data_IF_588864711902
#
_entry.id   IF_588864711902
#
_cell.length_a   1.000
_cell.length_b   1.000
_cell.length_c   1.000
_cell.angle_alpha   90.00
_cell.angle_beta   90.00
_cell.angle_gamma   90.00
#
_symmetry.space_group_name_H-M   'P 1'
#
loop_
_entity.id
_entity.type
_entity.pdbx_description
1 polymer ?
#
# COMPACT_ATOMS: atom_id res chain seq x y z
N UNK A 1 13.57 -10.39 -13.48
CA UNK A 1 13.51 -10.31 -12.95
C UNK A 1 12.28 -9.94 -12.47
N UNK A 2 11.88 -9.62 -11.57
CA UNK A 2 11.23 -9.27 -11.79
C UNK A 2 10.86 -8.42 -10.29
N UNK A 3 10.64 -8.14 -10.27
CA UNK A 3 10.68 -7.57 -9.10
C UNK A 3 9.87 -6.71 -8.40
N UNK A 4 8.92 -7.97 -7.59
CA UNK A 4 8.01 -7.61 -7.39
C UNK A 4 8.04 -7.04 -6.05
N UNK A 5 8.50 -5.83 -5.48
CA UNK A 5 8.60 -4.88 -4.64
C UNK A 5 7.79 -5.13 -3.27
N UNK A 6 7.83 -5.31 -2.51
CA UNK A 6 6.73 -5.30 -1.26
C UNK A 6 6.94 -4.13 -0.52
N UNK A 7 6.25 -3.55 0.32
CA UNK A 7 6.18 -2.02 1.05
C UNK A 7 5.15 -2.32 2.37
N UNK A 8 6.08 -1.62 2.89
CA UNK A 8 5.10 -1.86 4.60
C UNK A 8 4.10 -0.77 4.46
N UNK A 9 3.31 -0.77 5.61
CA UNK A 9 2.22 0.30 5.45
C UNK A 9 2.76 1.12 5.95
N UNK A 10 3.76 1.36 6.63
CA UNK A 10 4.46 3.06 6.93
C UNK A 10 5.02 3.60 5.26
N UNK A 11 5.85 2.84 4.56
CA UNK A 11 6.54 3.36 3.28
C UNK A 11 5.13 3.34 2.26
N UNK A 12 3.89 2.80 2.48
CA UNK A 12 2.86 3.16 1.67
C UNK A 12 2.56 4.67 1.73
N UNK A 13 2.35 4.81 2.88
CA UNK A 13 1.76 5.65 3.94
C UNK A 13 2.59 6.99 3.43
N UNK A 14 3.62 6.90 3.62
CA UNK A 14 4.56 7.91 2.68
C UNK A 14 5.05 8.28 1.54
N UNK A 15 4.41 7.67 0.42
CA UNK A 15 4.68 7.45 -1.06
C UNK A 15 2.99 7.60 -1.07
N UNK A 16 2.48 7.43 -0.48
CA UNK A 16 1.03 8.31 -0.88
C UNK A 16 0.43 9.45 -0.24
N UNK A 17 1.33 9.57 0.68
CA UNK A 17 1.11 11.08 1.55
C UNK A 17 0.06 10.92 2.29
N UNK A 18 -0.45 9.63 2.48
CA UNK A 18 -1.30 9.10 3.81
C UNK A 18 -0.51 8.96 5.15
N UNK A 19 -1.58 9.26 6.03
CA UNK A 19 -1.69 8.60 7.10
C UNK A 19 -1.61 7.04 7.04
N UNK A 20 -0.55 6.67 8.49
CA UNK A 20 -0.38 5.51 8.83
C UNK A 20 -2.70 4.92 9.20
N UNK A 21 -3.11 5.57 9.72
CA UNK A 21 -4.25 5.50 9.62
C UNK A 21 -5.13 4.92 8.64
N UNK A 22 -4.94 6.01 8.15
CA UNK A 22 -5.73 5.95 6.79
C UNK A 22 -5.29 4.82 5.52
N UNK A 23 -4.12 4.74 5.61
CA UNK A 23 -3.84 3.05 4.86
C UNK A 23 -4.15 1.85 5.78
N UNK A 24 -4.13 1.94 7.01
CA UNK A 24 -4.46 0.82 7.43
C UNK A 24 -6.32 0.49 7.05
N UNK A 25 -6.94 1.91 7.45
CA UNK A 25 -8.68 1.66 6.53
C UNK A 25 -8.49 1.54 5.24
N UNK A 26 -7.92 1.40 4.79
CA UNK A 26 -7.47 1.38 3.17
C UNK A 26 -7.47 -0.50 2.71
N UNK A 27 -6.65 -0.32 3.67
CA UNK A 27 -6.19 -2.35 3.41
C UNK A 27 -6.90 -3.15 4.33
N UNK A 28 -7.82 -2.53 5.54
CA UNK A 28 -8.91 -3.20 6.18
C UNK A 28 -10.10 -3.19 5.46
N UNK A 29 -10.58 -2.42 4.49
CA UNK A 29 -11.63 -1.83 3.59
C UNK A 29 -11.22 -2.74 2.27
N UNK A 30 -10.72 -3.27 1.96
CA UNK A 30 -10.08 -3.89 0.94
C UNK A 30 -9.88 -2.97 -0.24
N UNK A 31 -9.40 -1.71 -0.34
CA UNK A 31 -9.67 -0.90 -1.04
C UNK A 31 -7.93 -0.99 -1.36
N UNK A 32 -6.98 -1.33 -0.89
CA UNK A 32 -5.85 -1.28 -1.48
C UNK A 32 -5.09 -2.88 -1.03
N UNK A 33 -4.80 -3.04 -2.06
CA UNK A 33 -4.25 -4.75 -1.97
C UNK A 33 -2.95 -4.98 -1.40
N UNK A 34 -3.46 -5.94 -0.28
CA UNK A 34 -2.24 -6.19 0.70
C UNK A 34 -2.80 -7.21 1.05
N UNK A 35 -1.28 -7.83 1.44
CA UNK A 35 -1.43 -9.47 2.15
C UNK A 35 -0.90 -9.26 3.42
N UNK A 36 -1.68 -10.31 4.12
CA UNK A 36 -1.10 -10.02 5.55
C UNK A 36 0.36 -11.31 6.11
N UNK A 37 1.67 -11.14 6.76
CA UNK A 37 2.57 -11.98 6.80
C UNK A 37 3.07 -12.18 8.51
N UNK A 38 2.12 -13.20 8.83
CA UNK A 38 2.20 -12.94 10.38
C UNK A 38 1.96 -11.74 10.96
N UNK A 39 2.50 -10.26 11.38
CA UNK A 39 1.95 -9.69 12.20
C UNK A 39 2.27 -8.52 10.85
N UNK A 40 2.75 -8.54 10.02
CA UNK A 40 3.08 -7.26 9.42
C UNK A 40 2.40 -7.68 8.04
N UNK A 41 2.12 -6.49 7.23
CA UNK A 41 1.08 -5.92 6.24
C UNK A 41 2.41 -5.92 4.86
N UNK A 42 2.15 -6.29 3.60
CA UNK A 42 2.86 -6.38 2.59
C UNK A 42 2.16 -6.03 1.43
N UNK A 43 2.65 -4.51 1.30
CA UNK A 43 1.13 -4.06 0.41
C UNK A 43 2.84 -3.80 -1.30
N UNK A 44 2.18 -4.54 -2.00
CA UNK A 44 2.96 -4.36 -3.46
C UNK A 44 2.85 -3.37 -4.18
N UNK A 45 4.10 -2.95 -3.98
CA UNK A 45 4.47 -1.70 -4.92
C UNK A 45 3.94 -1.08 -5.80
N UNK A 46 2.90 -2.51 -7.17
CA UNK A 46 2.15 -1.72 -8.17
C UNK A 46 0.82 -1.50 -7.68
N UNK A 47 0.58 -1.98 -6.02
CA UNK A 47 -0.69 -1.50 -5.38
C UNK A 47 -0.52 0.11 -5.40
N UNK A 48 0.37 0.56 -4.84
CA UNK A 48 0.65 1.85 -4.62
C UNK A 48 0.67 2.83 -6.13
N UNK A 49 1.30 2.31 -7.20
CA UNK A 49 1.48 2.78 -8.07
C UNK A 49 0.32 3.19 -8.58
N UNK A 50 -0.55 2.13 -8.63
CA UNK A 50 -1.76 2.23 -9.45
C UNK A 50 -2.37 3.63 -8.51
N UNK A 51 -2.36 3.13 -7.34
CA UNK A 51 -3.36 4.18 -6.46
C UNK A 51 -2.66 6.19 -6.49
N UNK A 52 -1.70 6.04 -6.74
CA UNK A 52 -1.06 7.03 -6.83
C UNK A 52 -0.89 7.70 -8.56
N UNK A 53 -1.65 6.95 -9.43
CA UNK A 53 -2.21 7.72 -10.51
C UNK A 53 -3.22 7.15 -10.72
N UNK A 54 -4.46 7.15 -9.89
CA UNK A 54 -5.45 7.35 -9.65
C UNK A 54 -5.71 8.78 -9.45
N UNK A 55 -5.07 8.92 -8.81
CA UNK A 55 -5.37 9.95 -7.79
C UNK A 55 -4.51 11.02 -8.40
N UNK A 56 -3.75 10.84 -9.42
CA UNK A 56 -3.11 12.22 -9.89
C UNK A 56 -3.90 12.71 -10.91
N UNK A 57 -4.88 11.97 -10.90
CA UNK A 57 -5.56 12.76 -12.02
C UNK A 57 -5.97 13.64 -11.63
#
# INVERSE_FOLDING_TARGET
MNSQKVLSVREAARQLGYTLKYVYDLVYSGRLSAQKHGQRWRIPAEAVEARLRQRGE
#
